data_IF_776042584760
#
_entry.id   IF_776042584760
#
_cell.length_a   1.000
_cell.length_b   1.000
_cell.length_c   1.000
_cell.angle_alpha   90.00
_cell.angle_beta   90.00
_cell.angle_gamma   90.00
#
_symmetry.space_group_name_H-M   'P 1'
#
loop_
_entity.id
_entity.type
_entity.pdbx_description
1 polymer ?
#
# COMPACT_ATOMS: atom_id res chain seq x y z
N UNK A 1 2.55 9.39 -10.92
CA UNK A 1 1.56 9.01 -9.93
C UNK A 1 2.43 7.99 -9.15
N UNK A 2 1.17 7.73 -8.34
CA UNK A 2 2.69 6.93 -7.00
C UNK A 2 1.46 6.00 -6.35
N UNK A 3 1.43 4.98 -6.05
CA UNK A 3 1.01 3.71 -5.19
C UNK A 3 1.21 3.64 -3.96
N UNK A 4 0.85 4.24 -3.27
CA UNK A 4 1.15 4.36 -1.92
C UNK A 4 1.27 2.88 -1.40
N UNK A 5 2.35 2.70 0.07
CA UNK A 5 2.64 1.24 0.38
C UNK A 5 1.26 1.49 1.67
N UNK A 6 1.19 0.29 2.24
CA UNK A 6 0.59 0.23 3.27
C UNK A 6 1.10 1.09 4.33
N UNK A 7 2.38 0.88 4.85
CA UNK A 7 2.81 1.69 5.57
C UNK A 7 2.83 3.10 5.97
N UNK A 8 2.61 3.67 4.32
CA UNK A 8 1.81 5.27 4.70
C UNK A 8 1.33 5.57 4.77
N UNK A 9 -0.11 5.10 4.22
CA UNK A 9 -1.59 5.03 4.67
C UNK A 9 -1.82 4.98 6.12
N UNK A 10 -1.42 3.90 6.61
CA UNK A 10 -1.55 3.09 7.99
C UNK A 10 -1.02 4.27 8.94
N UNK A 11 0.47 5.00 9.02
CA UNK A 11 0.56 6.16 9.48
C UNK A 11 -0.20 7.67 9.51
N UNK A 12 -1.32 7.72 8.94
CA UNK A 12 -2.32 8.45 9.00
C UNK A 12 -3.22 7.98 10.41
N UNK A 13 -3.21 6.91 11.18
CA UNK A 13 -4.14 6.74 11.60
C UNK A 13 -3.56 5.98 13.15
N UNK A 14 -1.78 6.79 13.31
CA UNK A 14 -1.54 6.37 14.57
C UNK A 14 -1.86 7.73 14.99
N UNK A 15 -1.67 7.72 16.50
CA UNK A 15 -1.61 8.53 17.86
C UNK A 15 -0.87 9.89 17.21
N UNK A 16 0.03 8.95 17.06
CA UNK A 16 1.27 10.19 16.95
C UNK A 16 1.96 9.88 15.53
N UNK A 17 1.30 10.40 14.52
CA UNK A 17 1.50 10.17 13.18
C UNK A 17 3.02 11.00 12.85
N UNK A 18 3.77 10.68 11.82
CA UNK A 18 5.51 11.05 11.55
C UNK A 18 4.62 12.14 10.68
N UNK A 19 5.33 12.96 11.56
CA UNK A 19 5.20 14.26 10.38
C UNK A 19 5.60 14.60 9.24
N UNK A 20 6.56 14.10 8.94
CA UNK A 20 7.42 14.02 7.24
C UNK A 20 6.37 12.97 6.46
N UNK A 21 5.86 12.23 6.94
CA UNK A 21 4.85 11.30 6.08
C UNK A 21 3.33 12.37 5.73
N UNK A 22 3.09 12.90 7.16
CA UNK A 22 1.57 13.91 7.18
C UNK A 22 2.01 15.24 5.76
N UNK A 23 3.50 15.60 5.76
CA UNK A 23 3.78 16.76 4.65
C UNK A 23 3.67 16.49 3.91
N UNK A 24 4.38 15.12 3.40
CA UNK A 24 4.70 14.34 2.09
C UNK A 24 3.13 14.28 1.61
N UNK A 25 2.17 13.43 2.29
CA UNK A 25 1.19 13.45 1.78
C UNK A 25 -0.20 14.88 1.61
N UNK A 26 0.36 15.11 2.21
CA UNK A 26 -0.49 17.31 2.08
C UNK A 26 0.19 17.76 1.00
N UNK A 27 1.33 17.46 0.20
CA UNK A 27 2.12 17.44 -1.09
C UNK A 27 1.42 17.43 -1.84
N UNK A 28 0.89 16.04 -2.34
CA UNK A 28 0.20 15.36 -2.95
C UNK A 28 -1.02 15.81 -3.50
N UNK A 29 -1.23 15.84 -5.05
CA UNK A 29 -2.21 16.42 -5.30
C UNK A 29 -3.23 14.55 -5.49
N UNK A 30 -4.68 14.50 -4.53
CA UNK A 30 -4.93 13.38 -4.65
C UNK A 30 -5.22 12.67 -5.35
N UNK A 31 -5.35 12.97 -6.91
CA UNK A 31 -5.88 12.07 -8.09
C UNK A 31 -4.43 11.62 -8.90
N UNK A 32 -3.51 12.08 -8.27
CA UNK A 32 -2.19 11.35 -8.73
C UNK A 32 -1.88 10.03 -7.39
N UNK A 33 -2.98 9.52 -6.38
CA UNK A 33 -2.07 8.67 -5.79
C UNK A 33 -3.06 7.71 -5.84
N UNK A 34 -2.71 6.38 -5.70
CA UNK A 34 -3.69 5.04 -6.05
C UNK A 34 -2.86 4.15 -5.02
N UNK A 35 -4.17 3.58 -4.50
CA UNK A 35 -3.47 2.56 -3.79
C UNK A 35 -4.10 0.42 -4.62
N UNK A 36 -3.19 -0.26 -4.23
CA UNK A 36 -3.60 -1.43 -4.28
C UNK A 36 -4.36 -2.25 -3.21
N UNK A 37 -5.20 -3.11 -3.91
CA UNK A 37 -6.11 -3.94 -3.66
C UNK A 37 -5.39 -4.77 -2.50
N UNK A 38 -3.90 -5.08 -2.58
CA UNK A 38 -3.83 -6.28 -1.66
C UNK A 38 -3.29 -4.68 -0.11
N UNK A 39 -3.06 -3.74 -0.28
CA UNK A 39 -3.34 -2.52 0.63
C UNK A 39 -4.61 -2.54 1.23
N UNK A 40 -5.43 -2.53 0.65
CA UNK A 40 -6.96 -2.25 0.88
C UNK A 40 -7.34 -3.46 1.70
N UNK A 41 -6.55 -5.43 1.46
CA UNK A 41 -6.47 -6.25 2.28
C UNK A 41 -6.04 -5.91 3.50
N UNK A 42 -4.72 -5.66 3.67
CA UNK A 42 -3.73 -5.55 4.64
C UNK A 42 -4.87 -4.84 5.92
N UNK A 43 -5.33 -3.90 5.26
CA UNK A 43 -5.92 -2.90 6.29
C UNK A 43 -6.94 -3.19 6.63
N UNK A 44 -7.95 -4.34 5.68
CA UNK A 44 -9.24 -4.91 6.32
C UNK A 44 -8.92 -6.02 7.23
N UNK A 45 -7.90 -6.53 7.12
CA UNK A 45 -7.09 -7.82 7.82
C UNK A 45 -6.94 -7.06 9.40
N UNK A 46 -6.03 -5.78 9.12
CA UNK A 46 -5.68 -5.49 10.43
C UNK A 46 -6.52 -5.15 11.59
N UNK A 47 -8.08 -4.24 11.19
CA UNK A 47 -8.84 -3.97 11.84
C UNK A 47 -10.03 -5.16 11.90
N UNK A 48 -10.08 -6.05 11.32
CA UNK A 48 -10.51 -7.23 11.38
C UNK A 48 -9.81 -7.96 12.93
N UNK A 49 -8.73 -8.38 12.99
CA UNK A 49 -7.76 -8.53 13.96
C UNK A 49 -7.82 -7.57 15.19
N UNK A 50 -8.64 -6.41 15.11
CA UNK A 50 -8.40 -5.83 16.38
C UNK A 50 -9.86 -6.19 17.23
N UNK A 51 -9.88 -6.26 18.65
CA UNK A 51 -10.87 -6.20 19.28
C UNK A 51 -11.98 -5.31 19.08
N UNK A 52 -13.24 -6.30 19.36
CA UNK A 52 -14.72 -5.53 18.96
C UNK A 52 -14.23 -4.66 20.14
N UNK A 53 -15.25 -3.46 19.56
CA UNK A 53 -15.11 -1.80 20.08
C UNK A 53 -15.56 -0.93 19.07
N UNK A 54 -15.64 0.22 19.60
CA UNK A 54 -15.91 1.83 19.22
C UNK A 54 -14.48 1.80 18.08
N UNK A 55 -13.19 1.98 18.71
CA UNK A 55 -12.15 2.37 18.14
C UNK A 55 -11.84 1.16 16.10
N UNK A 56 -12.26 0.32 16.74
CA UNK A 56 -12.23 -0.86 15.41
C UNK A 56 -13.45 -0.22 14.31
N UNK A 57 -14.94 0.09 15.18
CA UNK A 57 -15.93 0.30 14.14
C UNK A 57 -15.49 1.83 13.56
N UNK A 58 -14.81 2.71 14.09
CA UNK A 58 -14.55 4.06 13.78
C UNK A 58 -13.58 3.93 12.76
N UNK A 59 -12.60 2.99 13.41
CA UNK A 59 -11.61 2.66 11.52
C UNK A 59 -12.06 1.89 10.28
N UNK A 60 -13.20 1.26 10.94
CA UNK A 60 -13.98 0.60 9.52
C UNK A 60 -14.72 0.92 8.95
N UNK A 61 -14.98 2.67 9.32
CA UNK A 61 -16.23 2.97 8.52
C UNK A 61 -15.77 4.40 7.78
N UNK A 62 -14.29 4.79 8.31
CA UNK A 62 -13.56 5.48 7.89
C UNK A 62 -12.74 4.47 6.80
N UNK A 63 -12.41 3.28 6.95
CA UNK A 63 -11.81 2.91 5.42
C UNK A 63 -13.38 2.99 4.40
N UNK A 64 -14.60 2.45 4.59
CA UNK A 64 -15.48 2.41 3.38
C UNK A 64 -15.89 3.61 3.15
N UNK A 65 -15.88 5.01 4.32
CA UNK A 65 -16.94 6.33 4.03
C UNK A 65 -15.87 7.09 3.63
N UNK A 66 -14.32 7.51 4.01
CA UNK A 66 -13.93 8.27 3.52
C UNK A 66 -11.93 7.63 2.54
N UNK A 67 -11.84 6.47 3.20
CA UNK A 67 -10.49 6.35 2.40
C UNK A 67 -10.89 5.77 0.60
N UNK A 68 -11.68 4.90 0.85
CA UNK A 68 -12.18 4.25 -0.69
C UNK A 68 -12.79 5.08 -1.37
N UNK A 69 -13.94 6.06 -1.08
CA UNK A 69 -14.25 6.98 -2.00
C UNK A 69 -13.39 8.10 -2.73
N UNK A 70 -12.15 8.58 -1.52
CA UNK A 70 -11.10 9.35 -1.95
C UNK A 70 -10.11 8.42 -2.94
N UNK A 71 -10.07 7.07 -3.28
CA UNK A 71 -9.34 6.78 -4.34
C UNK A 71 -10.19 6.09 -5.40
N UNK A 72 -11.60 6.33 -5.40
CA UNK A 72 -12.55 5.81 -6.03
C UNK A 72 -12.21 5.69 -8.11
N UNK A 73 -11.87 4.72 -8.51
CA UNK A 73 -10.93 4.60 -9.81
C UNK A 73 -9.82 4.21 -9.49
N UNK A 74 -9.20 4.34 -8.29
CA UNK A 74 -7.78 4.28 -8.09
C UNK A 74 -7.24 3.33 -7.30
N UNK A 75 -8.32 2.33 -7.11
CA UNK A 75 -7.59 1.24 -6.01
C UNK A 75 -6.80 0.24 -7.07
N UNK A 76 -6.31 -0.19 -7.58
CA UNK A 76 -5.58 -1.50 -8.84
C UNK A 76 -5.74 -2.68 -8.03
N UNK A 77 -6.19 -3.67 -8.68
CA UNK A 77 -6.36 -5.14 -8.94
C UNK A 77 -4.74 -5.68 -8.84
N UNK A 78 -4.77 -6.85 -8.65
CA UNK A 78 -3.29 -7.86 -8.47
C UNK A 78 -4.25 -8.93 -10.03
N UNK A 79 -3.99 -8.37 -11.20
CA UNK A 79 -4.48 -8.81 -12.27
C UNK A 79 -3.25 -9.68 -12.68
N UNK A 80 -3.65 -9.96 -13.59
CA UNK A 80 -2.53 -11.31 -14.27
C UNK A 80 -1.34 -10.43 -15.43
N UNK A 81 -1.50 -9.64 -15.61
CA UNK A 81 -0.10 -8.40 -15.72
C UNK A 81 0.28 -8.32 -14.37
N UNK A 82 -0.13 -8.24 -13.46
CA UNK A 82 0.70 -7.72 -12.15
C UNK A 82 1.24 -9.28 -11.69
N UNK A 83 0.61 -10.50 -12.09
CA UNK A 83 1.32 -11.02 -11.71
C UNK A 83 2.29 -11.27 -12.35
N UNK A 84 2.93 -11.59 -13.73
CA UNK A 84 3.97 -11.77 -14.39
C UNK A 84 4.86 -10.84 -14.10
N UNK A 85 4.24 -9.62 -13.52
CA UNK A 85 5.25 -8.55 -13.15
C UNK A 85 6.03 -9.38 -11.59
N UNK A 86 5.23 -9.34 -10.65
CA UNK A 86 5.70 -10.39 -9.59
C UNK A 86 6.36 -11.56 -9.28
N UNK A 87 6.19 -12.54 -10.56
CA UNK A 87 6.95 -13.25 -10.61
C UNK A 87 8.74 -13.42 -11.32
N UNK A 88 8.47 -12.31 -11.96
CA UNK A 88 9.88 -11.47 -12.35
C UNK A 88 10.83 -10.53 -11.46
N UNK A 89 9.82 -10.06 -10.81
CA UNK A 89 10.80 -8.94 -9.66
C UNK A 89 11.12 -10.21 -8.68
N UNK A 90 10.23 -11.22 -8.09
CA UNK A 90 10.58 -12.24 -7.34
C UNK A 90 11.69 -13.16 -7.60
N UNK A 91 11.38 -13.02 -8.47
CA UNK A 91 12.90 -14.02 -8.92
C UNK A 91 13.84 -13.30 -8.77
N UNK A 92 14.44 -12.15 -9.09
CA UNK A 92 15.20 -11.27 -9.52
C UNK A 92 15.61 -10.73 -8.10
N UNK A 93 14.71 -10.34 -7.46
CA UNK A 93 15.39 -10.24 -5.51
C UNK A 93 15.87 -11.55 -5.22
N UNK A 94 15.33 -12.64 -5.23
CA UNK A 94 15.94 -13.69 -4.43
C UNK A 94 17.46 -14.21 -5.49
N UNK A 95 17.30 -14.08 -6.64
CA UNK A 95 19.07 -14.26 -7.38
C UNK A 95 20.00 -13.70 -7.36
N UNK A 96 19.52 -12.32 -7.45
CA UNK A 96 20.00 -10.72 -7.44
C UNK A 96 21.12 -10.36 -6.37
N UNK A 97 20.12 -10.11 -5.06
CA UNK A 97 21.11 -9.40 -3.74
C UNK A 97 20.68 -10.17 -2.66
N UNK A 98 19.51 -11.26 -2.62
CA UNK A 98 19.59 -12.28 -1.28
C UNK A 98 18.67 -11.57 -0.35
N UNK A 99 17.59 -10.66 -1.04
CA UNK A 99 16.46 -9.73 -0.28
C UNK A 99 15.58 -10.50 -0.42
N UNK A 100 15.14 -10.41 0.81
CA UNK A 100 13.79 -11.02 1.46
C UNK A 100 12.83 -9.41 1.01
N UNK A 101 11.76 -9.95 -0.25
CA UNK A 101 10.62 -9.27 0.19
C UNK A 101 9.23 -10.15 0.32
N UNK A 102 9.03 -9.58 1.53
CA UNK A 102 7.58 -9.73 1.91
C UNK A 102 6.55 -10.31 0.48
N UNK A 103 5.69 -11.52 1.12
CA UNK A 103 4.66 -11.17 0.15
C UNK A 103 3.70 -9.93 -0.09
N UNK A 104 3.28 -9.33 0.77
CA UNK A 104 2.20 -8.50 0.62
C UNK A 104 3.68 -6.98 -0.52
N UNK A 105 4.41 -6.69 0.25
CA UNK A 105 5.00 -5.80 -0.29
C UNK A 105 5.84 -6.35 -1.98
N UNK A 106 5.48 -7.64 -2.10
CA UNK A 106 5.80 -7.94 -3.24
C UNK A 106 4.78 -7.97 -4.35
N UNK A 107 3.65 -7.89 -3.76
CA UNK A 107 1.81 -7.70 -4.67
C UNK A 107 1.61 -6.79 -4.70
N UNK A 108 2.26 -5.47 -3.56
CA UNK A 108 2.21 -4.18 -4.47
C UNK A 108 3.07 -3.19 -5.04
N UNK A 109 4.73 -3.84 -4.83
CA UNK A 109 5.19 -3.51 -5.48
C UNK A 109 5.16 -4.39 -7.47
N UNK A 110 4.52 -4.99 -7.59
CA UNK A 110 4.21 -5.81 -8.49
C UNK A 110 2.90 -5.07 -9.76
N UNK A 111 1.91 -4.63 -8.69
CA UNK A 111 0.51 -3.51 -9.41
C UNK A 111 1.55 -2.99 -9.51
N UNK A 112 1.86 -2.13 -8.94
CA UNK A 112 2.81 -0.63 -9.63
C UNK A 112 3.62 -0.74 -10.82
N UNK A 113 4.57 -1.87 -10.76
CA UNK A 113 5.74 -2.29 -12.01
C UNK A 113 4.72 -1.97 -13.10
N UNK A 114 3.22 -3.28 -13.18
CA UNK A 114 3.03 -3.72 -14.05
C UNK A 114 2.11 -2.32 -14.87
N UNK A 115 2.12 -1.22 -13.95
CA UNK A 115 1.12 -0.13 -14.50
C UNK A 115 2.40 0.83 -14.88
N UNK A 116 3.43 0.83 -15.11
CA UNK A 116 4.82 2.10 -14.88
C UNK A 116 4.49 3.18 -13.33
N UNK A 117 4.38 2.40 -12.59
CA UNK A 117 4.00 3.57 -11.29
C UNK A 117 4.93 3.02 -10.56
N UNK A 118 5.23 4.29 -9.66
CA UNK A 118 6.32 4.38 -8.25
C UNK A 118 5.17 3.73 -7.37
N UNK A 119 6.42 3.48 -6.17
CA UNK A 119 5.45 3.08 -5.06
C UNK A 119 6.14 4.30 -3.82
N UNK A 120 5.23 4.94 -2.97
CA UNK A 120 5.68 5.46 -2.00
C UNK A 120 5.76 4.51 -0.84
N UNK A 121 7.05 4.28 -0.11
CA UNK A 121 6.93 3.27 0.97
C UNK A 121 7.93 3.91 2.00
N UNK A 122 7.68 3.79 3.70
CA UNK A 122 8.50 4.24 4.45
C UNK A 122 9.80 3.13 4.67
N UNK A 123 9.88 1.72 4.37
CA UNK A 123 10.85 1.04 4.30
C UNK A 123 10.87 0.75 2.17
N UNK A 124 11.80 1.43 2.63
CA UNK A 124 12.73 0.88 0.89
C UNK A 124 13.55 -0.32 0.92
N UNK A 125 13.96 -0.78 1.69
CA UNK A 125 14.95 -1.91 1.59
C UNK A 125 14.26 -2.77 0.65
N UNK A 126 13.20 -3.13 0.80
CA UNK A 126 12.26 -3.99 -0.59
C UNK A 126 12.17 -3.82 -1.79
N UNK A 127 12.42 -2.57 -2.18
CA UNK A 127 12.80 -1.87 -3.40
C UNK A 127 13.65 -1.66 -3.93
N UNK A 128 14.78 -1.41 -3.28
CA UNK A 128 16.24 -0.89 -3.67
C UNK A 128 17.26 -1.79 -4.49
N UNK A 129 16.60 -3.11 -4.63
CA UNK A 129 17.49 -4.22 -5.35
C UNK A 129 17.18 -4.11 -6.77
#
# INVERSE_FOLDING_TARGET
MIVIDTNVLSELWRVAPDPKVLAWMDAQVVETLFLSAITVAELRFGLAAMPQGKRRTIYQERIEREVLPAFAGRVLPFDLDASKAYGELMARARLGAGLAIGNADGYIAATAAARGLMVATRDTSPFKA
#
